data_IF_130597506952
#
_entry.id   IF_130597506952
#
_cell.length_a   1.000
_cell.length_b   1.000
_cell.length_c   1.000
_cell.angle_alpha   90.00
_cell.angle_beta   90.00
_cell.angle_gamma   90.00
#
_symmetry.space_group_name_H-M   'P 1'
#
loop_
_entity.id
_entity.type
_entity.pdbx_description
1 polymer ?
#
# COMPACT_ATOMS: atom_id res chain seq x y z
N UNK A 1 23.15 13.20 7.33
CA UNK A 1 21.91 13.63 6.55
C UNK A 1 22.23 14.71 5.67
N UNK A 2 22.21 14.64 4.53
CA UNK A 2 22.23 15.56 3.60
C UNK A 2 21.58 16.43 3.75
N UNK A 3 21.61 17.59 4.01
CA UNK A 3 20.17 18.93 4.45
C UNK A 3 20.04 19.17 2.36
N UNK A 4 19.28 19.56 2.62
CA UNK A 4 18.21 20.14 0.84
C UNK A 4 19.27 21.42 0.79
N UNK A 5 20.20 22.36 -0.18
CA UNK A 5 19.94 23.60 0.26
C UNK A 5 19.05 24.43 -0.59
N UNK A 6 18.84 25.19 0.51
CA UNK A 6 17.20 26.09 -0.27
C UNK A 6 17.46 26.81 -0.97
N UNK A 7 18.63 26.84 -1.99
CA UNK A 7 18.67 27.62 -3.20
C UNK A 7 18.50 26.51 -4.21
N UNK A 8 18.56 25.68 -3.83
CA UNK A 8 18.02 24.43 -5.45
C UNK A 8 16.47 25.08 -5.83
N UNK A 9 16.88 25.24 -6.94
CA UNK A 9 15.31 24.97 -7.95
C UNK A 9 15.03 23.71 -8.13
N UNK A 10 15.34 22.66 -7.44
CA UNK A 10 14.76 21.39 -7.57
C UNK A 10 12.94 21.23 -7.82
N UNK A 11 13.23 21.17 -9.06
CA UNK A 11 11.74 21.18 -9.52
C UNK A 11 10.95 19.66 -8.93
N UNK A 12 10.51 19.71 -8.31
CA UNK A 12 9.34 18.24 -8.34
C UNK A 12 9.27 17.63 -9.26
N UNK A 13 9.36 17.64 -11.04
CA UNK A 13 9.16 17.01 -11.66
C UNK A 13 10.33 16.70 -12.03
N UNK A 14 11.68 17.15 -11.89
CA UNK A 14 13.00 16.81 -12.23
C UNK A 14 13.17 15.55 -11.31
N UNK A 15 12.74 15.71 -10.16
CA UNK A 15 13.24 15.06 -9.12
C UNK A 15 12.29 13.17 -9.70
N UNK A 16 10.90 13.88 -9.97
CA UNK A 16 10.14 12.62 -10.86
C UNK A 16 10.66 11.71 -11.96
N UNK A 17 11.56 12.64 -12.71
CA UNK A 17 12.01 12.38 -13.98
C UNK A 17 13.37 11.65 -13.70
N UNK A 18 13.93 12.01 -13.07
CA UNK A 18 14.84 11.03 -11.97
C UNK A 18 15.01 9.69 -11.81
N UNK A 19 13.81 9.39 -10.84
CA UNK A 19 13.08 8.24 -10.60
C UNK A 19 12.58 7.35 -11.48
N UNK A 20 11.89 8.23 -12.72
CA UNK A 20 11.78 6.99 -13.85
C UNK A 20 13.13 6.56 -14.68
N UNK A 21 14.22 7.61 -14.79
CA UNK A 21 15.66 6.63 -15.08
C UNK A 21 15.72 5.91 -14.82
N UNK A 22 15.89 5.95 -12.91
CA UNK A 22 16.64 4.69 -11.91
C UNK A 22 15.47 3.14 -12.16
N UNK A 23 14.52 3.25 -12.87
CA UNK A 23 14.25 1.79 -13.35
C UNK A 23 12.59 2.36 -12.63
N UNK A 24 11.99 0.50 -12.06
CA UNK A 24 11.03 0.73 -11.51
C UNK A 24 11.00 1.29 -9.87
N UNK A 25 10.64 2.60 -10.05
CA UNK A 25 10.62 3.61 -8.64
C UNK A 25 8.73 3.41 -8.03
N UNK A 26 8.69 2.79 -6.98
CA UNK A 26 7.45 2.14 -6.77
C UNK A 26 6.84 3.76 -5.80
N UNK A 27 7.31 4.63 -5.75
CA UNK A 27 7.13 5.73 -4.72
C UNK A 27 7.71 4.98 -3.41
N UNK A 28 7.20 6.20 -2.05
CA UNK A 28 7.07 6.24 -0.84
C UNK A 28 6.35 5.25 -0.48
N UNK A 29 7.36 4.15 0.12
CA UNK A 29 6.23 2.85 0.79
C UNK A 29 6.61 2.88 2.41
N UNK A 30 5.16 2.87 2.80
CA UNK A 30 5.20 2.42 4.41
C UNK A 30 5.59 0.98 4.83
N UNK A 31 6.61 1.10 6.44
CA UNK A 31 7.35 -0.33 6.81
C UNK A 31 5.81 -1.31 6.45
N UNK A 32 4.69 -1.25 6.70
CA UNK A 32 3.46 -2.08 6.76
C UNK A 32 3.41 -2.66 5.24
N UNK A 33 3.62 -1.97 4.38
CA UNK A 33 3.26 -2.22 3.25
C UNK A 33 4.81 -2.96 2.64
N UNK A 34 5.76 -2.76 3.11
CA UNK A 34 7.30 -3.48 2.92
C UNK A 34 7.24 -4.99 3.40
N UNK A 35 6.36 -4.90 4.65
CA UNK A 35 6.45 -6.11 5.10
C UNK A 35 5.39 -7.24 4.70
N UNK A 36 4.09 -6.58 3.80
CA UNK A 36 3.74 -7.32 3.05
C UNK A 36 4.31 -7.49 2.18
N UNK A 37 4.61 -6.78 1.24
CA UNK A 37 5.47 -7.08 -0.39
C UNK A 37 6.66 -8.50 -0.07
N UNK A 38 6.87 -8.34 1.30
CA UNK A 38 8.39 -9.22 1.57
C UNK A 38 7.61 -10.54 1.93
N UNK A 39 6.08 -10.77 2.33
CA UNK A 39 5.40 -11.85 2.70
C UNK A 39 6.00 -12.12 4.18
N UNK A 40 6.00 -11.40 4.86
CA UNK A 40 6.40 -11.09 6.18
C UNK A 40 5.28 -10.92 6.91
N UNK A 41 4.32 -12.25 7.11
CA UNK A 41 2.91 -11.85 7.40
C UNK A 41 2.94 -11.44 8.65
N UNK A 42 3.83 -12.47 9.75
CA UNK A 42 3.96 -12.08 11.27
C UNK A 42 3.81 -10.33 11.66
N UNK A 43 4.92 -9.59 10.55
CA UNK A 43 5.42 -8.55 11.01
C UNK A 43 4.43 -7.15 10.70
N UNK A 44 4.12 -8.00 9.38
CA UNK A 44 2.99 -6.92 8.62
C UNK A 44 1.65 -6.72 9.93
N UNK A 45 1.38 -8.41 10.50
CA UNK A 45 0.21 -8.04 11.40
C UNK A 45 0.73 -7.10 12.92
N UNK A 46 1.82 -7.33 13.60
CA UNK A 46 2.78 -6.78 14.40
C UNK A 46 2.02 -5.32 14.04
N UNK A 47 2.64 -4.77 12.81
CA UNK A 47 2.73 -3.49 12.48
C UNK A 47 0.90 -2.55 12.43
N UNK A 48 0.34 -3.52 11.78
CA UNK A 48 -1.02 -3.17 11.51
C UNK A 48 -1.69 -3.58 13.27
N UNK A 49 -1.13 -3.40 13.91
CA UNK A 49 -2.45 -3.85 15.06
C UNK A 49 -1.95 -2.39 15.43
N UNK A 50 -0.79 -1.89 15.48
CA UNK A 50 -0.22 -0.68 16.26
C UNK A 50 -0.39 0.76 15.10
N UNK A 51 -0.68 -0.05 14.16
CA UNK A 51 -0.76 1.44 13.16
C UNK A 51 -2.03 2.47 13.43
N UNK A 52 -2.15 3.59 13.40
CA UNK A 52 -3.12 4.35 13.46
C UNK A 52 -3.69 4.19 12.19
N UNK A 53 -5.18 4.30 12.18
CA UNK A 53 -6.04 4.08 11.13
C UNK A 53 -5.69 5.12 9.42
N UNK A 54 -5.05 6.28 9.90
CA UNK A 54 -4.91 7.26 8.94
C UNK A 54 -4.00 7.08 8.21
N UNK A 55 -2.52 5.86 8.62
CA UNK A 55 -1.67 5.55 8.26
C UNK A 55 -2.02 4.10 7.10
N UNK A 56 -3.18 3.66 7.32
CA UNK A 56 -3.66 2.03 6.50
C UNK A 56 -3.57 2.32 5.17
N UNK A 57 -4.31 3.51 4.89
CA UNK A 57 -4.54 4.11 3.26
C UNK A 57 -3.76 4.61 2.71
N UNK A 58 -2.27 5.03 3.13
CA UNK A 58 -1.25 5.25 2.69
C UNK A 58 -0.87 4.41 1.32
N UNK A 59 -0.88 5.44 0.16
CA UNK A 59 -0.77 4.97 -1.10
C UNK A 59 0.77 5.01 -1.77
N UNK A 60 1.28 3.87 -2.70
CA UNK A 60 2.50 3.72 -3.04
C UNK A 60 2.44 3.37 -4.23
N UNK A 61 3.51 3.17 -5.50
CA UNK A 61 3.47 2.43 -6.65
C UNK A 61 1.88 2.54 -7.55
N UNK A 62 1.62 3.18 -8.04
CA UNK A 62 0.54 3.40 -9.17
C UNK A 62 -0.78 3.59 -8.12
N UNK A 63 -1.24 4.24 -6.93
CA UNK A 63 -1.76 4.12 -6.47
C UNK A 63 -2.30 2.94 -5.32
N UNK A 64 -1.80 2.13 -5.22
CA UNK A 64 -2.15 1.08 -4.28
C UNK A 64 -1.86 1.07 -3.36
N UNK A 65 -2.69 -0.01 -2.02
CA UNK A 65 -2.34 0.65 -0.52
C UNK A 65 -2.27 -0.48 -0.13
N UNK A 66 -1.81 -0.91 1.15
CA UNK A 66 -1.84 -2.10 2.13
C UNK A 66 -2.43 -2.84 1.43
N UNK A 67 -3.94 -2.68 2.04
CA UNK A 67 -4.98 -3.86 1.65
C UNK A 67 -5.06 -4.15 0.40
N UNK A 68 -4.35 -3.40 -1.05
CA UNK A 68 -4.14 -4.01 -2.29
C UNK A 68 -3.74 -5.34 -2.52
N UNK A 69 -1.59 -4.52 -1.79
CA UNK A 69 -0.78 -5.53 -1.60
C UNK A 69 -1.03 -7.23 -0.51
N UNK A 70 -2.48 -6.91 -0.11
CA UNK A 70 -2.54 -8.02 0.95
C UNK A 70 -3.80 -8.93 0.15
N UNK A 71 -4.77 -8.46 -0.85
CA UNK A 71 -5.38 -8.70 -1.82
C UNK A 71 -4.71 -9.76 -2.35
N UNK A 72 -3.89 -8.65 -3.38
CA UNK A 72 -3.03 -9.88 -4.47
C UNK A 72 -2.11 -10.22 -4.12
N UNK A 73 -1.82 -10.32 -2.81
CA UNK A 73 -1.04 -11.50 -2.52
C UNK A 73 -1.35 -13.00 -2.13
N UNK A 74 -2.87 -13.02 -1.81
CA UNK A 74 -3.82 -13.96 -1.43
C UNK A 74 -3.52 -14.22 0.40
N UNK A 75 -3.67 -13.05 0.88
CA UNK A 75 -3.22 -12.65 2.26
C UNK A 75 -4.32 -12.55 3.34
N UNK A 76 -5.34 -13.43 3.31
CA UNK A 76 -6.67 -13.69 3.82
C UNK A 76 -6.74 -13.14 5.43
N UNK A 77 -5.91 -13.69 6.02
CA UNK A 77 -5.55 -13.20 7.36
C UNK A 77 -5.29 -11.52 7.52
N UNK A 78 -4.81 -10.81 6.45
CA UNK A 78 -4.02 -9.62 6.48
C UNK A 78 -5.12 -8.61 6.71
N UNK A 79 -5.68 -9.08 4.88
CA UNK A 79 -6.99 -8.61 4.57
C UNK A 79 -8.18 -8.10 5.62
N UNK A 80 -8.20 -9.40 6.31
CA UNK A 80 -9.23 -9.41 7.27
C UNK A 80 -8.89 -8.31 8.31
N UNK A 81 -7.47 -8.57 8.59
CA UNK A 81 -7.02 -7.57 10.06
C UNK A 81 -7.03 -6.15 9.55
N UNK A 82 -6.48 -6.08 8.31
CA UNK A 82 -6.75 -4.34 7.47
C UNK A 82 -7.79 -3.91 7.70
N UNK A 83 -9.11 -4.64 7.52
CA UNK A 83 -10.53 -4.26 7.63
C UNK A 83 -10.64 -3.87 8.66
N UNK A 84 -10.70 -4.56 9.43
CA UNK A 84 -11.17 -4.99 10.43
C UNK A 84 -10.43 -3.10 11.59
N UNK A 85 -8.83 -3.25 11.36
CA UNK A 85 -8.69 -1.66 11.66
C UNK A 85 -8.85 -0.81 11.03
N UNK A 86 -10.08 -0.74 10.36
CA UNK A 86 -10.36 0.55 9.49
C UNK A 86 -9.95 0.91 7.90
N UNK A 87 -8.76 0.13 7.12
CA UNK A 87 -8.71 0.22 6.11
C UNK A 87 -9.53 0.58 5.20
N UNK A 88 -9.79 1.76 4.59
CA UNK A 88 -10.87 1.54 3.25
C UNK A 88 -10.76 0.59 1.87
N UNK A 89 -11.34 0.15 1.87
CA UNK A 89 -11.60 -1.60 0.93
C UNK A 89 -12.53 -0.37 -0.21
N UNK A 90 -12.79 0.95 -0.67
CA UNK A 90 -13.28 1.52 -1.78
C UNK A 90 -11.98 2.50 -2.27
N UNK A 91 -10.41 2.54 -1.98
CA UNK A 91 -9.60 3.39 -2.62
C UNK A 91 -9.43 2.46 -4.26
N UNK A 92 -9.37 2.91 -4.98
CA UNK A 92 -8.77 2.62 -6.36
C UNK A 92 -7.53 3.31 -6.71
N UNK A 93 -7.08 2.55 -7.03
CA UNK A 93 -5.62 2.52 -7.72
C UNK A 93 -5.68 3.23 -9.33
N UNK A 94 -4.19 3.65 -9.67
CA UNK A 94 -4.55 4.47 -10.81
C UNK A 94 -4.81 3.35 -12.33
N UNK A 95 -5.35 2.28 -11.91
CA UNK A 95 -5.86 1.41 -12.88
C UNK A 95 -7.06 1.16 -12.96
N UNK A 96 -7.86 2.32 -11.82
CA UNK A 96 -9.37 1.98 -11.19
C UNK A 96 -9.64 0.76 -10.52
N UNK A 97 -8.92 -0.15 -9.90
CA UNK A 97 -9.00 -1.46 -9.00
C UNK A 97 -9.10 -0.95 -8.07
N UNK A 98 -10.08 -1.42 -7.15
CA UNK A 98 -10.51 -1.48 -5.41
C UNK A 98 -9.31 -2.60 -5.49
N UNK A 99 -8.99 -2.77 -3.66
CA UNK A 99 -8.75 -3.65 -3.34
C UNK A 99 -8.91 -5.46 -3.31
N UNK A 100 -10.79 -5.17 -3.56
CA UNK A 100 -10.96 -6.40 -3.87
C UNK A 100 -10.87 -7.05 -5.45
N UNK A 101 -10.69 -6.09 -6.37
CA UNK A 101 -10.57 -6.12 -7.92
C UNK A 101 -9.35 -6.76 -8.36
N UNK A 102 -8.24 -6.86 -7.53
CA UNK A 102 -6.85 -7.12 -7.61
C UNK A 102 -6.55 -8.90 -7.29
N UNK A 103 -7.74 -9.14 -6.67
CA UNK A 103 -7.86 -10.48 -6.47
C UNK A 103 -8.45 -11.47 -6.90
N UNK A 104 -7.94 -12.78 -7.70
CA UNK A 104 -9.05 -13.35 -8.45
C UNK A 104 -9.76 -14.66 -6.97
N UNK A 105 -8.79 -14.74 -6.01
CA UNK A 105 -8.97 -15.50 -4.72
C UNK A 105 -10.83 -15.71 -4.39
N UNK A 106 -11.55 -16.81 -4.62
CA UNK A 106 -12.68 -16.57 -3.75
C UNK A 106 -13.02 -15.88 -2.00
N UNK A 107 -12.29 -16.57 -1.61
CA UNK A 107 -12.38 -16.29 -0.32
C UNK A 107 -11.81 -15.03 0.25
N UNK A 108 -10.96 -14.76 -0.20
CA UNK A 108 -10.03 -12.96 -0.29
C UNK A 108 -11.70 -12.05 -0.95
N UNK A 109 -12.41 -12.44 -1.93
CA UNK A 109 -14.00 -11.39 -2.37
C UNK A 109 -14.88 -11.87 -1.31
N UNK A 110 -14.85 -12.88 -0.35
CA UNK A 110 -15.52 -13.17 0.53
C UNK A 110 -15.50 -12.35 1.56
N UNK A 111 -14.35 -12.28 2.08
CA UNK A 111 -14.08 -11.41 3.18
C UNK A 111 -14.40 -9.96 2.87
N UNK A 112 -14.16 -9.24 1.85
CA UNK A 112 -14.66 -8.00 1.60
C UNK A 112 -16.08 -8.18 1.81
N UNK A 113 -17.03 -8.87 1.30
CA UNK A 113 -18.16 -9.22 0.99
C UNK A 113 -19.33 -9.23 2.59
N UNK A 114 -18.34 -9.95 3.28
CA UNK A 114 -18.72 -10.02 4.84
C UNK A 114 -17.91 -8.73 5.92
N UNK A 115 -17.08 -7.87 5.37
CA UNK A 115 -17.07 -6.66 6.21
C UNK A 115 -17.84 -4.90 6.01
N UNK A 116 -18.87 -5.42 4.61
CA UNK A 116 -19.12 -4.33 4.14
C UNK A 116 -21.00 -3.80 5.30
#
# INVERSE_FOLDING_TARGET
>A
MRTKDPTAKCDPALELDMYKFMGAYLGQMSALQYAILLGQDSIAKDIAERTFKEDLDITFGGGNTALHLASFMGAKDLVQLLLEHGANASIKNAKSFSPVDVSDDAEIKNVFAQSA
#
